data_IF_810653211977
#
_entry.id   IF_810653211977
#
_cell.length_a   1.000
_cell.length_b   1.000
_cell.length_c   1.000
_cell.angle_alpha   90.00
_cell.angle_beta   90.00
_cell.angle_gamma   90.00
#
_symmetry.space_group_name_H-M   'P 1'
#
loop_
_entity.id
_entity.type
_entity.pdbx_description
1 polymer ?
#
# COMPACT_ATOMS: atom_id res chain seq x y z
N UNK A 1 14.93 8.51 -3.19
CA UNK A 1 14.05 7.25 -3.76
C UNK A 1 12.55 7.63 -3.23
N UNK A 2 11.78 6.89 -4.66
CA UNK A 2 10.69 7.77 -4.57
C UNK A 2 8.88 6.55 -3.97
N UNK A 3 9.46 5.56 -3.68
CA UNK A 3 8.87 4.73 -2.62
C UNK A 3 8.33 5.72 -1.24
N UNK A 4 7.37 4.99 -0.64
CA UNK A 4 7.16 5.37 0.82
C UNK A 4 6.75 4.66 1.66
N UNK A 5 7.03 4.66 2.46
CA UNK A 5 6.54 3.91 3.89
C UNK A 5 5.81 4.94 4.87
N UNK A 6 4.94 4.45 5.45
CA UNK A 6 3.92 4.86 7.13
C UNK A 6 3.21 3.91 7.75
N UNK A 7 3.79 4.16 9.04
CA UNK A 7 3.37 2.88 10.17
C UNK A 7 2.19 3.66 10.28
N UNK A 8 1.36 2.68 11.33
CA UNK A 8 0.22 3.01 11.85
C UNK A 8 0.63 2.48 13.57
N UNK A 9 -0.62 3.18 14.32
CA UNK A 9 -0.75 2.19 15.84
C UNK A 9 -1.10 1.24 15.16
N UNK A 10 -1.22 0.62 16.68
CA UNK A 10 -1.68 -0.97 17.09
C UNK A 10 -3.13 -0.92 16.35
N UNK A 11 -3.64 -1.91 16.28
CA UNK A 11 -5.19 -1.79 15.05
C UNK A 11 -5.58 -1.04 14.60
N UNK A 12 -5.21 0.30 14.29
CA UNK A 12 -5.35 1.30 13.77
C UNK A 12 -5.42 1.70 12.10
N UNK A 13 -6.06 2.59 11.51
CA UNK A 13 -5.98 2.39 9.91
C UNK A 13 -6.02 4.13 10.01
N UNK A 14 -5.67 5.16 10.96
CA UNK A 14 -5.50 6.71 10.82
C UNK A 14 -3.81 6.97 10.87
N UNK A 15 -3.75 8.37 10.20
CA UNK A 15 -2.83 8.19 9.18
C UNK A 15 -2.65 9.74 10.32
N UNK A 16 -1.34 9.56 11.12
CA UNK A 16 -0.95 10.34 11.94
C UNK A 16 -0.25 11.61 11.62
N UNK A 17 0.39 12.14 12.02
CA UNK A 17 0.77 13.59 11.12
C UNK A 17 2.13 13.09 10.75
N UNK A 18 2.90 12.20 11.16
CA UNK A 18 4.01 11.92 10.09
C UNK A 18 3.59 11.65 8.67
N UNK A 19 2.81 10.54 8.74
CA UNK A 19 1.98 9.74 8.23
C UNK A 19 1.62 10.56 6.67
N UNK A 20 0.89 11.66 7.17
CA UNK A 20 0.17 13.29 6.35
C UNK A 20 1.49 13.39 5.72
N UNK A 21 2.46 13.95 6.57
CA UNK A 21 3.56 14.50 5.89
C UNK A 21 3.83 13.85 4.77
N UNK A 22 4.54 12.62 4.84
CA UNK A 22 4.95 11.83 4.23
C UNK A 22 4.05 11.96 3.05
N UNK A 23 3.18 11.19 3.15
CA UNK A 23 2.23 11.31 1.82
C UNK A 23 1.81 12.41 0.81
N UNK A 24 1.78 13.73 1.56
CA UNK A 24 1.78 15.04 0.94
C UNK A 24 3.19 15.30 -0.20
N UNK A 25 4.06 14.36 0.41
CA UNK A 25 5.32 15.01 -0.66
C UNK A 25 5.37 13.95 -1.11
N UNK A 26 4.82 12.60 -1.18
CA UNK A 26 4.55 11.49 -2.23
C UNK A 26 3.70 12.40 -3.07
N UNK A 27 2.33 12.49 -3.12
CA UNK A 27 1.75 12.93 -3.59
C UNK A 27 1.90 14.49 -4.91
N UNK A 28 2.85 15.01 -4.00
CA UNK A 28 3.74 16.52 -4.76
C UNK A 28 4.46 15.96 -5.72
N UNK A 29 5.18 14.57 -5.33
CA UNK A 29 6.10 14.21 -6.70
C UNK A 29 5.24 13.27 -7.60
N UNK A 30 4.29 13.01 -7.36
CA UNK A 30 3.42 11.97 -8.33
C UNK A 30 2.19 12.93 -9.27
N UNK A 31 1.75 14.27 -8.79
CA UNK A 31 1.66 15.22 -9.75
C UNK A 31 2.48 15.67 -10.89
N UNK A 32 3.59 16.14 -10.68
CA UNK A 32 4.60 16.65 -11.22
C UNK A 32 4.72 15.81 -12.41
N UNK A 33 4.77 14.33 -12.57
CA UNK A 33 5.08 13.23 -13.43
C UNK A 33 4.09 12.44 -13.68
N UNK A 34 3.01 13.03 -14.87
CA UNK A 34 1.32 12.27 -15.21
C UNK A 34 1.79 11.15 -15.29
N UNK A 35 2.98 11.04 -15.91
CA UNK A 35 2.85 9.05 -16.78
C UNK A 35 2.77 8.30 -15.84
N UNK A 36 3.04 8.77 -14.54
CA UNK A 36 3.69 7.76 -13.44
C UNK A 36 2.40 7.22 -12.64
N UNK A 37 2.39 5.71 -12.48
CA UNK A 37 1.48 5.25 -11.76
C UNK A 37 1.87 5.00 -10.58
N UNK A 38 1.08 3.84 -9.11
CA UNK A 38 1.46 3.59 -8.12
C UNK A 38 0.42 2.62 -7.98
N UNK A 39 1.09 1.94 -6.41
CA UNK A 39 0.94 0.51 -6.14
C UNK A 39 0.53 0.87 -4.29
N UNK A 40 -0.30 0.31 -3.71
CA UNK A 40 -0.17 0.70 -2.49
C UNK A 40 -0.44 -0.75 -1.65
N UNK A 41 0.41 -1.44 -0.92
CA UNK A 41 0.39 -2.45 0.08
C UNK A 41 0.16 -2.23 1.29
N UNK A 42 -0.81 -2.95 1.98
CA UNK A 42 -0.96 -2.81 3.26
C UNK A 42 0.11 -4.18 4.08
N UNK A 43 0.27 -3.87 5.54
CA UNK A 43 0.84 -5.03 5.95
C UNK A 43 0.64 -4.86 7.94
N UNK A 44 0.66 -5.90 8.39
CA UNK A 44 0.13 -5.66 9.87
C UNK A 44 1.49 -6.52 10.69
N UNK A 45 1.20 -5.90 12.37
CA UNK A 45 1.92 -7.22 12.61
C UNK A 45 1.53 -8.75 13.12
N UNK A 46 2.04 -9.28 14.01
CA UNK A 46 1.43 -10.61 14.17
C UNK A 46 0.35 -10.38 14.78
N UNK A 47 0.11 -9.58 15.58
CA UNK A 47 -0.70 -9.85 16.64
C UNK A 47 -2.86 -9.97 16.19
N UNK A 48 -3.06 -10.79 15.97
CA UNK A 48 -5.25 -10.95 15.88
C UNK A 48 -4.54 -12.29 14.75
N UNK A 49 -6.12 -12.44 13.88
CA UNK A 49 -5.84 -13.91 13.14
C UNK A 49 -5.66 -13.38 11.78
N UNK A 50 -5.23 -14.38 11.02
CA UNK A 50 -4.97 -13.62 9.45
C UNK A 50 -5.59 -13.14 8.98
N UNK A 51 -7.08 -13.67 8.98
CA UNK A 51 -8.06 -13.03 8.27
C UNK A 51 -8.01 -11.48 8.09
N UNK A 52 -8.03 -11.42 10.07
CA UNK A 52 -8.80 -10.13 10.49
C UNK A 52 -7.17 -8.93 10.01
N UNK A 53 -6.04 -9.76 9.68
CA UNK A 53 -4.96 -8.74 9.88
C UNK A 53 -4.97 -8.72 8.34
N UNK A 54 -5.16 -9.29 7.05
CA UNK A 54 -5.59 -9.37 6.26
C UNK A 54 -6.40 -7.86 5.56
N UNK A 55 -7.23 -8.15 6.61
CA UNK A 55 -8.24 -6.53 5.85
C UNK A 55 -7.83 -5.93 6.44
N UNK A 56 -6.99 -5.57 7.83
CA UNK A 56 -6.94 -4.75 8.47
C UNK A 56 -5.68 -3.91 7.51
N UNK A 57 -4.77 -4.92 6.52
CA UNK A 57 -3.98 -4.06 6.12
C UNK A 57 -4.31 -3.64 5.09
N UNK A 58 -5.23 -4.20 3.90
CA UNK A 58 -6.31 -3.63 3.07
C UNK A 58 -7.02 -2.37 3.41
N UNK A 59 -7.53 -2.18 4.78
CA UNK A 59 -8.44 -0.90 5.13
C UNK A 59 -6.73 0.03 5.58
N UNK A 60 -5.86 -0.44 5.44
CA UNK A 60 -4.89 0.82 6.13
C UNK A 60 -4.77 1.23 4.41
N UNK A 61 -4.28 0.40 3.49
CA UNK A 61 -4.04 0.45 1.97
C UNK A 61 -5.21 1.41 1.67
N UNK A 62 -5.97 1.11 1.57
CA UNK A 62 -7.40 2.17 1.43
C UNK A 62 -7.43 3.38 1.73
N UNK A 63 -6.87 3.47 3.24
CA UNK A 63 -6.95 5.08 3.62
C UNK A 63 -5.61 5.93 2.89
N UNK A 64 -4.65 5.13 2.39
CA UNK A 64 -3.58 5.77 1.94
C UNK A 64 -4.25 6.23 0.63
N UNK A 65 -4.50 5.66 -0.31
CA UNK A 65 -5.45 5.60 -1.48
C UNK A 65 -5.95 6.69 -0.91
N UNK A 66 -7.10 7.01 -0.38
CA UNK A 66 -7.86 7.95 -0.01
C UNK A 66 -7.97 9.30 0.06
N UNK A 67 -6.26 9.37 0.86
CA UNK A 67 -5.33 10.32 1.42
C UNK A 67 -4.91 10.70 0.42
N UNK A 68 -4.34 10.38 -1.07
CA UNK A 68 -3.56 10.71 -1.94
C UNK A 68 -5.10 10.99 -3.09
N UNK A 69 -5.72 10.63 -2.98
CA UNK A 69 -7.02 11.32 -4.29
C UNK A 69 -7.19 12.56 -3.45
N UNK A 70 -7.42 12.61 -2.56
CA UNK A 70 -7.89 13.94 -1.32
C UNK A 70 -6.41 14.94 -2.25
N UNK A 71 -5.91 14.64 -2.25
CA UNK A 71 -4.22 15.53 -2.10
C UNK A 71 -4.56 15.77 -4.18
N UNK A 72 -5.35 15.26 -5.14
CA UNK A 72 -5.40 15.57 -6.18
C UNK A 72 -4.97 14.13 -6.83
N UNK A 73 -4.43 13.22 -6.53
CA UNK A 73 -3.80 12.12 -7.16
C UNK A 73 -5.20 11.55 -8.17
N UNK A 74 -5.19 11.34 -9.36
CA UNK A 74 -6.72 10.79 -9.94
C UNK A 74 -6.48 9.02 -9.79
N UNK A 75 -7.45 8.59 -9.56
CA UNK A 75 -6.88 6.88 -9.04
C UNK A 75 -7.14 6.54 -10.21
N UNK A 76 -7.36 6.35 -11.67
CA UNK A 76 -6.72 5.71 -12.55
C UNK A 76 -5.39 5.79 -12.88
N UNK A 77 -4.84 6.60 -11.80
CA UNK A 77 -3.17 6.44 -11.39
C UNK A 77 -2.71 5.60 -10.54
N UNK A 78 -3.61 4.92 -9.73
CA UNK A 78 -3.53 3.93 -9.17
C UNK A 78 -3.53 1.95 -9.85
N UNK A 79 -2.18 1.54 -9.71
CA UNK A 79 -2.43 -0.12 -10.42
C UNK A 79 -3.14 -1.03 -9.29
N UNK A 80 -2.36 -0.74 -8.32
CA UNK A 80 -3.38 -1.79 -7.35
C UNK A 80 -2.90 -1.36 -5.93
N UNK A 81 -3.77 -2.05 -5.38
CA UNK A 81 -4.03 -1.83 -3.91
C UNK A 81 -3.96 -3.55 -3.30
N UNK A 82 -3.44 -3.63 -2.32
CA UNK A 82 -3.34 -5.06 -1.62
C UNK A 82 -2.74 -4.72 -0.37
N UNK A 83 -2.89 -6.10 0.36
CA UNK A 83 -2.88 -6.58 1.62
C UNK A 83 -2.19 -8.11 1.65
N UNK A 84 -1.23 -7.62 2.54
CA UNK A 84 0.01 -8.82 2.97
C UNK A 84 -0.62 -9.40 4.17
N UNK A 85 -1.46 -8.61 4.94
CA UNK A 85 -1.51 -8.87 6.72
C UNK A 85 -0.27 -9.12 7.13
N UNK A 86 -0.02 -10.24 7.94
CA UNK A 86 0.93 -10.37 8.53
C UNK A 86 2.23 -11.09 8.06
N UNK A 87 1.89 -11.57 6.57
CA UNK A 87 2.80 -12.90 5.92
C UNK A 87 3.87 -12.16 5.61
N UNK A 88 4.14 -10.59 5.16
CA UNK A 88 5.51 -10.04 5.34
C UNK A 88 6.12 -9.28 6.03
N UNK A 89 7.06 -9.63 7.31
CA UNK A 89 7.16 -8.56 7.90
C UNK A 89 8.61 -8.60 8.07
N UNK A 90 8.50 -6.83 8.09
CA UNK A 90 10.11 -6.15 8.00
C UNK A 90 10.87 -6.88 9.59
N UNK A 91 10.44 -7.54 10.54
CA UNK A 91 10.47 -7.72 11.79
C UNK A 91 9.80 -8.41 12.26
N UNK A 92 10.97 -10.01 12.53
CA UNK A 92 10.60 -11.14 12.89
C UNK A 92 9.87 -10.65 14.46
N UNK A 93 8.48 -10.55 14.68
CA UNK A 93 8.23 -10.89 15.85
C UNK A 93 6.45 -11.22 16.28
N UNK A 94 6.49 -11.98 17.51
CA UNK A 94 4.93 -12.53 17.40
C UNK A 94 3.71 -11.00 17.80
N UNK A 95 4.74 -10.33 18.64
CA UNK A 95 4.25 -9.11 19.44
C UNK A 95 3.69 -7.98 18.33
N UNK A 96 3.06 -7.18 19.18
CA UNK A 96 2.98 -5.99 18.71
C UNK A 96 4.30 -5.28 18.04
N UNK A 97 4.47 -4.52 16.98
CA UNK A 97 5.82 -4.47 16.26
C UNK A 97 4.86 -3.35 15.29
N UNK A 98 5.72 -1.56 15.62
CA UNK A 98 5.58 -0.72 14.80
C UNK A 98 5.81 -0.81 13.61
N UNK A 99 6.98 -1.60 13.52
CA UNK A 99 7.80 -1.50 12.03
C UNK A 99 7.05 -2.35 10.78
N UNK A 100 6.24 -3.33 11.33
CA UNK A 100 5.39 -4.09 10.42
C UNK A 100 4.10 -3.53 10.20
N UNK A 101 3.57 -2.82 10.80
CA UNK A 101 2.92 -2.47 10.72
C UNK A 101 2.34 -0.97 10.05
N UNK A 102 2.68 -1.41 8.70
CA UNK A 102 2.97 0.24 7.81
C UNK A 102 2.15 -0.49 6.25
N UNK A 103 2.13 0.77 5.67
CA UNK A 103 1.85 0.27 4.12
C UNK A 103 3.21 0.86 3.36
N UNK A 104 2.94 0.40 1.79
CA UNK A 104 4.44 0.94 1.24
C UNK A 104 3.52 1.35 -0.15
N UNK A 105 3.70 2.35 -0.60
CA UNK A 105 3.97 3.10 -1.87
C UNK A 105 4.83 3.05 -2.97
N UNK A 106 4.84 2.11 -3.50
CA UNK A 106 5.30 2.10 -4.68
C UNK A 106 5.06 2.63 -6.37
N UNK A 107 5.99 3.31 -6.61
CA UNK A 107 5.52 3.69 -7.97
C UNK A 107 6.57 3.67 -8.70
N UNK A 108 5.40 3.39 -10.02
CA UNK A 108 6.30 3.19 -11.57
C UNK A 108 6.23 3.98 -12.83
N UNK A 109 6.48 3.80 -13.99
CA UNK A 109 6.14 4.29 -15.05
C UNK A 109 6.82 5.54 -15.56
N UNK A 110 7.98 5.08 -14.97
CA UNK A 110 8.70 6.84 -15.75
C UNK A 110 9.06 6.82 -16.98
N UNK A 111 9.69 7.88 -17.50
CA UNK A 111 9.83 8.07 -18.73
C UNK A 111 10.76 7.20 -19.61
N UNK A 112 10.67 6.66 -21.25
CA UNK A 112 11.41 6.08 -21.89
C UNK A 112 13.27 6.30 -21.77
N UNK A 113 13.33 7.89 -21.89
CA UNK A 113 14.47 8.48 -21.47
C UNK A 113 15.52 8.30 -20.62
N UNK A 114 14.56 7.58 -19.25
CA UNK A 114 14.89 7.31 -18.19
C UNK A 114 15.30 5.78 -17.94
N UNK A 115 16.22 5.60 -17.22
CA UNK A 115 17.00 4.21 -17.03
C UNK A 115 15.86 3.77 -16.03
N UNK A 116 14.73 4.65 -15.23
CA UNK A 116 13.98 3.92 -14.75
C UNK A 116 12.75 3.42 -15.60
N UNK A 117 13.25 3.78 -16.89
CA UNK A 117 11.80 2.43 -18.29
C UNK A 117 12.18 1.09 -17.34
N UNK A 118 13.33 0.91 -17.50
CA UNK A 118 13.42 -0.82 -17.04
C UNK A 118 12.83 -1.07 -15.58
N UNK A 119 13.18 -0.19 -14.90
CA UNK A 119 12.30 -0.63 -13.42
C UNK A 119 10.54 -0.43 -13.83
N UNK A 120 10.01 0.68 -14.85
CA UNK A 120 8.80 0.26 -14.59
C UNK A 120 8.68 -0.76 -15.24
N UNK A 121 8.99 -1.38 -16.50
CA UNK A 121 8.93 -2.78 -16.96
C UNK A 121 8.94 -3.53 -15.83
N UNK A 122 9.54 -3.73 -15.36
CA UNK A 122 10.17 -4.69 -13.87
C UNK A 122 9.00 -4.44 -13.13
N UNK A 123 8.73 -3.32 -12.80
CA UNK A 123 7.62 -3.06 -11.70
C UNK A 123 6.13 -3.90 -12.26
N UNK A 124 5.85 -3.60 -13.46
CA UNK A 124 4.51 -4.18 -13.98
C UNK A 124 4.73 -6.04 -13.77
N UNK A 125 5.64 -6.32 -14.18
CA UNK A 125 5.76 -7.77 -13.77
C UNK A 125 5.46 -8.19 -12.10
N UNK A 126 6.27 -7.01 -11.41
CA UNK A 126 5.94 -7.53 -10.04
C UNK A 126 4.46 -7.26 -9.42
N UNK A 127 4.09 -6.22 -10.04
CA UNK A 127 2.41 -6.24 -10.04
C UNK A 127 1.56 -7.75 -10.07
N UNK A 128 1.76 -7.95 -11.72
CA UNK A 128 1.52 -9.15 -11.77
C UNK A 128 1.21 -10.52 -10.30
N UNK A 129 2.32 -10.34 -10.05
CA UNK A 129 3.10 -11.37 -9.35
C UNK A 129 1.92 -11.20 -7.55
N UNK A 130 2.30 -9.67 -7.48
CA UNK A 130 1.65 -8.98 -6.41
C UNK A 130 0.32 -9.27 -6.58
N UNK A 131 -0.78 -9.23 -7.40
CA UNK A 131 -1.74 -9.22 -7.54
C UNK A 131 -2.04 -10.99 -7.28
N UNK A 132 -1.55 -11.69 -7.80
CA UNK A 132 -2.19 -13.03 -7.81
C UNK A 132 -1.55 -13.64 -6.56
N UNK A 133 -0.79 -13.13 -5.55
CA UNK A 133 0.11 -13.42 -4.18
C UNK A 133 -0.98 -12.89 -3.25
N UNK A 134 -1.78 -12.02 -3.46
CA UNK A 134 -2.41 -11.39 -2.67
C UNK A 134 -3.52 -11.16 -2.91
N UNK A 135 -4.01 -12.49 -3.70
CA UNK A 135 -6.52 -12.24 -4.11
C UNK A 135 -6.28 -12.14 -2.42
N UNK A 136 -7.78 -11.66 -2.33
CA UNK A 136 -9.01 -11.06 -3.27
C UNK A 136 -8.68 -9.87 -3.44
N UNK A 137 -7.40 -9.41 -3.50
CA UNK A 137 -7.14 -7.79 -4.01
C UNK A 137 -7.99 -7.16 -5.00
N UNK A 138 -8.16 -7.59 -6.14
CA UNK A 138 -8.53 -6.74 -7.12
C UNK A 138 -10.00 -6.38 -6.63
N UNK A 139 -10.51 -6.83 -6.48
CA UNK A 139 -11.81 -6.66 -5.78
C UNK A 139 -11.86 -6.35 -4.01
N UNK A 140 -11.80 -4.81 -3.75
CA UNK A 140 -11.79 -4.01 -2.73
C UNK A 140 -12.71 -4.24 -1.90
N UNK A 141 -14.09 -4.67 -2.74
CA UNK A 141 -15.36 -4.74 -1.99
C UNK A 141 -15.43 -6.10 -1.58
N UNK A 142 -15.16 -7.05 -2.28
CA UNK A 142 -15.19 -8.48 -1.95
C UNK A 142 -13.93 -8.79 -0.67
N UNK A 143 -13.00 -7.76 -0.81
CA UNK A 143 -11.92 -7.92 0.68
C UNK A 143 -12.64 -7.46 2.27
N UNK A 144 -13.18 -6.17 1.85
CA UNK A 144 -14.24 -5.54 2.75
C UNK A 144 -15.03 -6.66 3.22
N UNK A 145 -16.04 -7.36 2.61
CA UNK A 145 -17.08 -7.91 2.86
C UNK A 145 -16.65 -9.33 3.79
N UNK A 146 -15.52 -9.58 3.69
CA UNK A 146 -14.45 -10.39 4.64
C UNK A 146 -14.05 -10.33 5.90
N UNK A 147 -13.99 -8.91 5.33
CA UNK A 147 -13.80 -8.15 7.07
C UNK A 147 -14.57 -8.18 8.09
N UNK A 148 -15.74 -8.34 7.69
CA UNK A 148 -16.88 -8.74 8.96
C UNK A 148 -16.59 -10.09 9.06
N UNK A 149 -15.70 -10.71 9.37
CA UNK A 149 -15.32 -11.71 9.72
C UNK A 149 -13.95 -11.65 10.43
N UNK A 150 -12.95 -10.86 10.43
CA UNK A 150 -12.18 -10.96 10.93
C UNK A 150 -11.92 -9.81 12.08
N UNK A 151 -13.28 -9.18 12.66
CA UNK A 151 -13.19 -8.38 13.63
C UNK A 151 -13.37 -8.62 14.50
#
# INVERSE_FOLDING_TARGET
DVNSTVNFEFNSTVLDADARAILVQQADWIRQFPEVRFKVYGHTDLVGSQGYNRTLGLRRAQTVVSFLSSQGIERDRLEAVASFGETQPLVVSEGRERRNRRTVTEVSGFDDSNPALLNGKYAAVIFREYVLSAEPIPRVADAQINTGTGG
#
